data_IF_952695425032
#
_entry.id   IF_952695425032
#
_cell.length_a   1.000
_cell.length_b   1.000
_cell.length_c   1.000
_cell.angle_alpha   90.00
_cell.angle_beta   90.00
_cell.angle_gamma   90.00
#
_symmetry.space_group_name_H-M   'P 1'
#
loop_
_entity.id
_entity.type
_entity.pdbx_description
1 polymer ?
#
# COMPACT_ATOMS: atom_id res chain seq x y z
N UNK A 1 13.46 6.84 14.37
CA UNK A 1 14.69 7.73 14.44
C UNK A 1 14.59 7.82 12.90
N UNK A 2 14.42 8.96 12.28
CA UNK A 2 13.69 9.43 10.98
C UNK A 2 15.25 9.59 10.37
N UNK A 3 16.65 10.48 10.47
CA UNK A 3 17.86 10.38 10.20
C UNK A 3 18.52 9.49 10.39
N UNK A 4 19.48 8.83 9.64
CA UNK A 4 20.47 8.09 9.55
C UNK A 4 21.56 8.57 10.70
N UNK A 5 21.81 7.57 11.63
CA UNK A 5 22.76 8.26 12.82
C UNK A 5 24.69 7.48 11.92
N UNK A 6 25.14 9.21 11.66
CA UNK A 6 26.48 9.10 11.46
C UNK A 6 26.53 10.09 10.02
N UNK A 7 27.51 10.06 9.04
CA UNK A 7 27.68 10.70 8.19
C UNK A 7 27.97 9.08 6.75
N UNK A 8 27.30 8.11 6.76
CA UNK A 8 27.57 7.36 5.95
C UNK A 8 27.74 7.45 4.74
N UNK A 9 28.58 7.02 3.70
CA UNK A 9 28.21 7.12 2.44
C UNK A 9 27.38 6.35 1.94
N UNK A 10 26.57 5.98 1.06
CA UNK A 10 25.30 5.72 0.41
C UNK A 10 25.46 4.76 -0.39
N UNK A 11 27.10 4.56 -1.06
CA UNK A 11 27.06 3.38 -1.38
C UNK A 11 27.22 1.77 -0.16
N UNK A 12 27.40 2.19 1.51
CA UNK A 12 27.53 1.55 2.32
C UNK A 12 26.37 1.19 3.39
N UNK A 13 25.35 1.69 2.28
CA UNK A 13 23.80 1.33 3.21
C UNK A 13 23.42 0.05 2.76
N UNK A 14 22.54 -0.53 3.70
CA UNK A 14 21.96 -1.98 3.32
C UNK A 14 21.13 -1.76 1.86
N UNK A 15 20.95 -2.55 0.94
CA UNK A 15 20.46 -2.47 -0.20
C UNK A 15 18.97 -2.17 0.23
N UNK A 16 18.26 -2.39 1.30
CA UNK A 16 16.69 -2.22 1.80
C UNK A 16 16.36 -0.92 1.68
N UNK A 17 17.56 -0.52 2.94
CA UNK A 17 17.42 1.14 3.24
C UNK A 17 17.45 2.13 1.88
N UNK A 18 18.63 1.34 1.01
CA UNK A 18 18.51 2.16 -0.56
C UNK A 18 17.55 1.96 -1.25
N UNK A 19 16.52 0.77 -1.34
CA UNK A 19 15.31 1.08 -1.94
C UNK A 19 14.15 1.78 -0.97
N UNK A 20 14.47 1.80 0.21
CA UNK A 20 13.24 2.81 0.74
C UNK A 20 14.04 4.58 0.61
N UNK A 21 15.36 4.49 -0.10
CA UNK A 21 15.90 6.14 -0.32
C UNK A 21 15.40 6.24 -1.52
N UNK A 22 15.19 5.62 -2.24
CA UNK A 22 14.64 5.69 -3.63
C UNK A 22 12.98 6.42 -3.65
N UNK A 23 12.77 6.94 -4.49
CA UNK A 23 11.50 7.75 -4.39
C UNK A 23 11.08 6.43 -5.35
N UNK A 24 9.57 6.64 -5.11
CA UNK A 24 8.38 5.89 -6.15
C UNK A 24 8.56 6.46 -7.46
N UNK A 25 9.29 6.07 -8.80
CA UNK A 25 9.08 6.52 -9.73
C UNK A 25 7.74 6.66 -10.00
N UNK A 26 7.34 7.81 -10.60
CA UNK A 26 6.27 8.09 -11.16
C UNK A 26 5.94 8.04 -12.54
N UNK A 27 6.05 6.76 -12.84
CA UNK A 27 5.91 5.88 -13.81
C UNK A 27 4.57 5.86 -14.09
N UNK A 28 3.63 5.47 -15.88
CA UNK A 28 2.98 5.47 -16.11
C UNK A 28 2.16 4.44 -15.98
N UNK A 29 2.87 3.31 -15.03
CA UNK A 29 1.98 1.74 -14.69
C UNK A 29 1.33 2.38 -13.33
N UNK A 30 2.23 2.95 -12.60
CA UNK A 30 1.84 3.63 -11.26
C UNK A 30 1.30 4.68 -11.02
N UNK A 31 0.94 5.54 -12.05
CA UNK A 31 -0.25 6.40 -12.06
C UNK A 31 -1.64 5.63 -12.39
N UNK A 32 -1.50 5.11 -13.55
CA UNK A 32 -2.51 3.66 -13.35
C UNK A 32 -3.41 3.07 -12.79
N UNK A 33 -2.52 2.64 -11.82
CA UNK A 33 -2.91 1.37 -10.68
C UNK A 33 -3.39 2.11 -9.93
N UNK A 34 -2.60 3.35 -9.50
CA UNK A 34 -3.45 4.62 -8.67
C UNK A 34 -4.61 5.21 -9.26
N UNK A 35 -4.61 5.43 -9.84
CA UNK A 35 -5.90 5.61 -10.67
C UNK A 35 -7.41 4.47 -10.63
N UNK A 36 -6.83 3.20 -10.76
CA UNK A 36 -7.66 2.39 -10.55
C UNK A 36 -7.68 1.78 -9.24
N UNK A 37 -6.98 1.96 -8.29
CA UNK A 37 -7.11 1.83 -6.97
C UNK A 37 -8.28 3.00 -6.24
N UNK A 38 -8.32 4.14 -6.66
CA UNK A 38 -9.29 5.56 -6.09
C UNK A 38 -10.53 5.13 -7.19
N UNK A 39 -10.36 5.04 -8.30
CA UNK A 39 -11.87 4.25 -9.02
C UNK A 39 -12.22 2.97 -8.66
N UNK A 40 -11.80 2.30 -7.79
CA UNK A 40 -12.65 1.10 -7.38
C UNK A 40 -12.72 1.59 -6.03
N UNK A 41 -12.13 1.95 -5.28
CA UNK A 41 -13.01 2.97 -4.10
C UNK A 41 -14.34 3.96 -4.30
N UNK A 42 -14.08 4.99 -5.21
CA UNK A 42 -15.30 5.40 -5.36
C UNK A 42 -16.46 4.55 -5.74
N UNK A 43 -16.31 3.54 -7.39
CA UNK A 43 -17.39 2.59 -7.16
C UNK A 43 -18.19 2.20 -5.71
N UNK A 44 -17.01 1.42 -5.16
CA UNK A 44 -17.62 1.14 -3.75
C UNK A 44 -18.52 1.36 -3.27
N UNK A 45 -17.95 3.07 -2.44
CA UNK A 45 -18.80 3.87 -1.79
C UNK A 45 -19.72 4.40 -2.75
N UNK A 46 -20.09 4.23 -4.00
CA UNK A 46 -21.09 5.02 -5.26
C UNK A 46 -21.68 3.81 -5.09
N UNK A 47 -21.73 2.66 -4.88
CA UNK A 47 -22.60 1.58 -5.16
C UNK A 47 -23.28 1.19 -3.46
N UNK A 48 -22.35 1.83 -2.90
CA UNK A 48 -23.19 1.82 -1.59
C UNK A 48 -24.17 3.49 -1.29
N UNK A 49 -23.93 4.35 -1.74
CA UNK A 49 -24.22 5.41 -1.47
C UNK A 49 -25.77 4.86 -2.42
N UNK A 50 -26.34 4.64 -3.68
CA UNK A 50 -27.02 4.79 -4.31
C UNK A 50 -28.24 3.19 -3.54
N UNK A 51 -27.19 2.76 -3.18
CA UNK A 51 -27.93 1.31 -2.53
C UNK A 51 -28.97 1.20 -1.04
N UNK A 52 -28.40 2.36 -0.24
CA UNK A 52 -28.38 2.55 1.25
C UNK A 52 -28.99 3.81 1.36
N UNK A 53 -28.67 4.97 0.53
CA UNK A 53 -29.22 6.05 0.48
C UNK A 53 -29.35 7.30 2.12
N UNK A 54 -28.30 6.30 2.87
CA UNK A 54 -27.96 7.25 3.97
C UNK A 54 -26.82 8.55 3.65
N UNK A 55 -27.09 9.71 4.47
CA UNK A 55 -26.31 11.03 4.05
C UNK A 55 -25.70 11.21 5.12
N UNK A 56 -25.77 10.66 6.86
CA UNK A 56 -24.61 11.45 7.40
C UNK A 56 -23.15 10.40 7.21
N UNK A 57 -22.93 9.22 7.11
CA UNK A 57 -21.82 8.88 6.87
C UNK A 57 -20.72 8.81 5.54
N UNK A 58 -21.83 9.06 4.33
CA UNK A 58 -21.40 10.11 2.67
C UNK A 58 -21.43 11.49 3.17
N UNK A 59 -21.75 11.92 4.14
CA UNK A 59 -21.16 13.94 4.05
C UNK A 59 -19.76 13.59 5.00
N UNK A 60 -19.41 12.60 5.54
CA UNK A 60 -18.34 12.77 6.38
C UNK A 60 -16.92 12.30 5.03
N UNK A 61 -17.22 11.51 4.60
CA UNK A 61 -15.81 11.02 3.73
C UNK A 61 -16.14 11.32 2.18
N UNK A 62 -17.39 11.98 1.94
CA UNK A 62 -17.68 12.54 0.40
C UNK A 62 -16.33 14.01 0.13
N UNK A 63 -16.01 14.74 1.33
CA UNK A 63 -14.80 15.84 1.38
C UNK A 63 -13.55 15.18 0.75
N UNK A 64 -13.12 14.13 1.76
CA UNK A 64 -12.05 13.49 1.64
C UNK A 64 -11.93 12.87 0.23
N UNK A 65 -13.12 11.83 -0.35
CA UNK A 65 -13.07 11.40 -1.41
C UNK A 65 -13.16 12.21 -2.99
N UNK A 66 -13.87 13.45 -2.56
CA UNK A 66 -13.19 14.50 -3.26
C UNK A 66 -12.11 15.29 -3.94
N UNK A 67 -11.36 15.58 -2.72
CA UNK A 67 -10.14 16.06 -2.38
C UNK A 67 -9.01 14.84 -2.87
N UNK A 68 -9.09 13.62 -2.67
CA UNK A 68 -8.54 12.92 -3.20
C UNK A 68 -8.32 13.00 -5.18
N UNK A 69 -9.53 12.56 -5.40
CA UNK A 69 -9.53 12.73 -6.71
C UNK A 69 -9.14 14.07 -7.45
N UNK A 70 -9.78 14.89 -7.04
CA UNK A 70 -9.04 16.19 -7.40
C UNK A 70 -7.39 16.31 -7.27
N UNK A 71 -6.80 15.58 -6.27
CA UNK A 71 -5.38 15.31 -6.72
C UNK A 71 -4.63 14.15 -7.54
N UNK A 72 -5.51 13.31 -7.48
CA UNK A 72 -5.27 12.23 -8.63
C UNK A 72 -5.43 12.62 -10.03
N UNK A 73 -6.32 13.79 -10.27
CA UNK A 73 -5.99 14.42 -11.81
C UNK A 73 -4.86 15.31 -12.02
N UNK A 74 -4.11 16.28 -10.61
CA UNK A 74 -2.86 16.94 -11.19
C UNK A 74 -1.72 15.96 -11.12
N UNK A 75 -2.17 15.29 -10.48
CA UNK A 75 -0.87 14.07 -10.26
C UNK A 75 -0.69 13.43 -11.27
N UNK A 76 -1.66 13.06 -12.34
CA UNK A 76 -2.08 12.22 -13.54
C UNK A 76 -1.23 13.05 -14.77
N UNK A 77 -1.57 14.43 -14.71
CA UNK A 77 -0.75 15.40 -15.31
C UNK A 77 0.77 16.07 -15.17
N UNK A 78 1.40 15.77 -13.84
CA UNK A 78 2.81 16.01 -13.54
C UNK A 78 3.91 15.11 -14.29
N UNK A 79 4.58 16.06 -15.20
CA UNK A 79 5.81 15.37 -15.78
C UNK A 79 6.64 14.25 -15.16
N UNK A 80 7.26 13.69 -15.39
CA UNK A 80 8.28 12.79 -14.35
C UNK A 80 9.24 13.63 -14.55
N UNK A 81 10.18 13.31 -12.88
CA UNK A 81 10.95 14.78 -12.24
C UNK A 81 11.18 14.04 -10.85
N UNK A 82 12.50 14.56 -10.36
CA UNK A 82 12.78 13.88 -9.14
C UNK A 82 12.17 14.89 -7.99
N UNK A 83 12.20 15.69 -8.22
CA UNK A 83 10.99 16.76 -6.97
C UNK A 83 9.09 15.62 -7.42
N UNK A 84 8.89 15.56 -8.44
CA UNK A 84 7.35 15.12 -8.70
C UNK A 84 6.98 13.83 -8.22
N UNK A 85 8.30 13.10 -8.32
CA UNK A 85 8.66 11.66 -7.64
C UNK A 85 8.35 11.62 -5.85
N UNK A 86 8.70 12.30 -5.81
CA UNK A 86 8.68 12.65 -3.55
C UNK A 86 7.25 13.74 -3.75
N UNK A 87 6.32 14.60 -4.44
CA UNK A 87 5.04 14.19 -4.25
C UNK A 87 4.31 13.40 -4.83
N UNK A 88 4.94 12.31 -5.70
CA UNK A 88 3.43 11.40 -6.01
C UNK A 88 3.64 10.56 -4.80
N UNK A 89 5.37 10.19 -4.18
CA UNK A 89 5.29 9.26 -2.61
C UNK A 89 4.59 9.93 -1.67
N UNK A 90 4.33 11.09 -1.59
CA UNK A 90 3.47 11.73 -0.42
C UNK A 90 1.82 11.71 -0.99
N UNK A 91 1.78 11.81 -2.07
CA UNK A 91 0.33 11.77 -2.40
C UNK A 91 -0.24 10.26 -2.60
N UNK A 92 0.35 9.05 -2.63
CA UNK A 92 0.38 7.60 -2.26
C UNK A 92 0.43 7.71 -0.95
N UNK A 93 1.00 8.44 0.12
CA UNK A 93 0.58 8.05 1.43
C UNK A 93 -0.85 8.43 1.98
N UNK A 94 -1.19 10.00 1.51
CA UNK A 94 -2.49 10.43 1.71
C UNK A 94 -3.83 9.63 0.72
N UNK A 95 -3.56 9.36 0.07
CA UNK A 95 -4.37 8.49 -0.49
C UNK A 95 -4.71 6.79 -0.20
N UNK A 96 -3.69 6.56 0.24
CA UNK A 96 -3.95 5.21 1.18
C UNK A 96 -4.58 5.37 2.60
N UNK A 97 -4.30 6.84 2.94
CA UNK A 97 -4.72 6.85 4.51
C UNK A 97 -6.11 7.58 4.00
N UNK A 98 -6.45 8.33 3.15
CA UNK A 98 -8.19 8.77 2.89
C UNK A 98 -8.83 6.93 1.90
N UNK A 99 -8.33 6.59 1.76
CA UNK A 99 -8.56 5.06 0.96
C UNK A 99 -9.26 4.12 2.14
N UNK A 100 -8.16 4.21 3.45
CA UNK A 100 -8.71 3.38 4.42
C UNK A 100 -9.80 4.50 5.53
N UNK A 101 -9.85 5.15 5.63
CA UNK A 101 -10.85 6.20 6.22
C UNK A 101 -12.03 5.89 5.39
N UNK A 102 -12.07 6.01 4.08
CA UNK A 102 -13.75 5.94 3.77
C UNK A 102 -13.84 4.19 3.64
N UNK A 103 -13.19 3.57 3.85
CA UNK A 103 -13.74 1.77 3.76
C UNK A 103 -14.20 1.48 4.82
N UNK A 104 -13.40 2.33 5.94
CA UNK A 104 -13.33 2.59 7.58
C UNK A 104 -15.14 2.68 7.74
N UNK A 105 -15.34 3.83 7.41
CA UNK A 105 -16.52 4.70 7.43
C UNK A 105 -17.76 4.10 6.77
N UNK A 106 -17.42 3.63 5.27
CA UNK A 106 -18.34 2.33 4.74
C UNK A 106 -18.25 0.81 5.76
N UNK A 107 -17.77 0.53 6.11
CA UNK A 107 -17.68 -1.09 7.24
C UNK A 107 -18.56 -0.46 8.29
N UNK A 108 -18.76 0.56 8.70
CA UNK A 108 -19.61 1.21 10.20
C UNK A 108 -21.26 1.33 9.38
N UNK A 109 -20.81 2.50 8.52
CA UNK A 109 -22.47 2.82 7.64
C UNK A 109 -23.01 0.91 7.21
N UNK A 110 -22.87 0.19 6.70
CA UNK A 110 -23.11 -1.27 6.04
C UNK A 110 -24.09 -1.91 7.36
N UNK A 111 -23.22 -1.88 8.40
CA UNK A 111 -23.44 -2.13 9.60
C UNK A 111 -24.71 -1.81 10.37
N UNK A 112 -24.75 -0.16 10.51
CA UNK A 112 -25.83 0.79 10.65
C UNK A 112 -27.06 0.50 9.79
N UNK A 113 -27.00 0.40 8.60
CA UNK A 113 -28.04 0.91 7.98
C UNK A 113 -28.98 -0.93 7.80
N UNK A 114 -28.05 -2.10 8.25
CA UNK A 114 -28.78 -3.36 7.85
C UNK A 114 -29.10 -3.58 8.56
N UNK A 115 -28.40 -3.65 9.98
CA UNK A 115 -28.40 -4.64 11.28
C UNK A 115 -29.27 -3.71 12.66
N UNK A 116 -29.01 -2.35 12.12
CA UNK A 116 -29.38 -1.07 12.88
C UNK A 116 -28.50 -0.84 14.30
N UNK A 117 -28.78 -0.18 14.79
CA UNK A 117 -27.51 0.80 15.76
C UNK A 117 -27.10 -0.72 16.28
N UNK A 118 -25.73 -1.16 16.63
CA UNK A 118 -25.29 -2.16 17.00
C UNK A 118 -23.77 -1.13 17.32
N UNK A 119 -23.84 -0.70 18.67
CA UNK A 119 -23.19 -0.46 19.40
C UNK A 119 -21.95 -1.28 19.53
N UNK A 120 -21.96 -2.16 20.01
CA UNK A 120 -20.21 -2.94 20.53
C UNK A 120 -19.75 -3.10 19.05
N UNK A 121 -20.59 -3.12 17.69
CA UNK A 121 -19.85 -3.25 16.60
C UNK A 121 -18.94 -2.00 16.26
N UNK A 122 -19.67 -0.96 16.40
CA UNK A 122 -19.12 0.65 16.52
C UNK A 122 -17.60 1.05 16.91
N UNK A 123 -17.84 0.53 18.22
CA UNK A 123 -17.00 0.74 19.56
C UNK A 123 -16.01 -0.09 19.43
N UNK A 124 -16.00 -1.27 19.29
CA UNK A 124 -15.11 -2.40 18.75
C UNK A 124 -14.57 -2.12 17.67
N UNK A 125 -14.84 -1.98 16.47
CA UNK A 125 -13.83 -1.09 15.15
C UNK A 125 -13.28 -0.07 15.49
N UNK A 126 -13.98 0.67 16.01
CA UNK A 126 -12.98 2.08 16.49
C UNK A 126 -11.68 1.89 17.21
N UNK A 127 -12.59 0.73 18.01
CA UNK A 127 -10.75 0.97 19.01
C UNK A 127 -9.88 0.17 18.37
N UNK A 128 -10.05 -0.98 17.56
CA UNK A 128 -9.43 -1.92 16.84
C UNK A 128 -8.51 -1.03 15.48
N UNK A 129 -9.46 0.18 15.34
CA UNK A 129 -8.67 0.90 13.97
C UNK A 129 -7.86 1.95 14.31
N UNK A 130 -8.19 2.43 16.05
CA UNK A 130 -7.25 3.51 16.24
C UNK A 130 -5.57 2.81 16.87
N UNK A 131 -5.68 1.62 17.48
CA UNK A 131 -5.09 0.39 17.73
C UNK A 131 -3.98 0.09 16.89
N UNK A 132 -4.68 -0.59 15.51
CA UNK A 132 -3.87 -0.98 14.53
C UNK A 132 -2.80 0.34 13.81
N UNK A 133 -3.33 1.47 13.57
CA UNK A 133 -3.20 2.41 13.16
C UNK A 133 -1.81 2.87 13.81
N UNK A 134 -2.20 3.36 15.24
CA UNK A 134 -1.01 3.56 16.32
C UNK A 134 0.51 2.59 16.18
N UNK A 135 -0.24 1.07 16.20
CA UNK A 135 1.04 0.19 15.88
C UNK A 135 1.75 0.27 14.60
N UNK A 136 0.76 0.69 13.49
CA UNK A 136 1.96 0.94 12.90
C UNK A 136 2.62 2.30 12.58
N UNK A 137 2.21 3.23 13.22
CA UNK A 137 3.01 4.30 13.07
C UNK A 137 4.13 3.99 13.76
N UNK A 138 3.52 3.50 15.17
CA UNK A 138 5.28 2.82 16.18
C UNK A 138 5.94 1.98 15.44
N UNK A 139 5.89 0.89 14.54
CA UNK A 139 6.49 0.38 14.27
C UNK A 139 7.08 0.57 12.89
N UNK A 140 6.96 1.57 11.99
CA UNK A 140 7.55 2.12 11.53
C UNK A 140 8.38 3.51 11.86
N UNK A 141 8.47 3.98 13.11
CA UNK A 141 8.96 5.00 13.87
C UNK A 141 10.38 4.38 14.88
N UNK A 142 9.99 3.36 15.01
CA UNK A 142 11.11 2.09 15.89
C UNK A 142 11.60 1.27 16.12
N UNK A 143 11.08 0.42 14.80
CA UNK A 143 11.28 -0.97 14.37
C UNK A 143 12.00 -0.94 13.24
N UNK A 144 11.86 -0.12 12.45
CA UNK A 144 12.37 0.12 11.07
C UNK A 144 14.04 0.72 10.69
N UNK A 145 14.14 1.22 11.82
CA UNK A 145 15.79 1.50 12.07
C UNK A 145 16.78 0.60 12.54
N UNK A 146 15.82 -0.61 13.06
CA UNK A 146 16.69 -1.49 13.91
C UNK A 146 16.48 -3.04 13.39
N UNK A 147 16.13 -3.10 12.16
CA UNK A 147 15.78 -4.60 11.13
C UNK A 147 16.88 -4.85 10.66
N UNK A 148 17.59 -5.54 11.13
CA UNK A 148 18.78 -6.33 10.03
C UNK A 148 17.53 -7.82 9.69
N UNK A 149 16.80 -8.07 9.82
CA UNK A 149 16.16 -9.38 9.13
C UNK A 149 15.75 -9.10 7.53
N UNK A 150 16.09 -10.06 7.00
CA UNK A 150 15.72 -10.74 6.18
C UNK A 150 14.32 -11.07 6.18
N UNK A 151 13.22 -10.58 5.79
CA UNK A 151 11.61 -11.79 5.72
C UNK A 151 12.22 -12.18 4.61
N UNK A 152 12.01 -13.78 4.60
CA UNK A 152 12.00 -14.44 3.14
C UNK A 152 10.50 -14.19 2.81
N UNK A 153 10.87 -13.59 1.32
CA UNK A 153 9.66 -13.73 0.50
C UNK A 153 8.36 -14.86 0.52
N UNK A 154 9.14 -16.40 0.96
CA UNK A 154 8.22 -17.53 0.90
C UNK A 154 7.26 -17.41 2.20
N UNK A 155 7.64 -16.70 3.35
CA UNK A 155 6.98 -16.68 4.30
C UNK A 155 5.83 -15.88 4.31
N UNK A 156 5.91 -14.61 3.25
CA UNK A 156 4.88 -13.78 3.06
C UNK A 156 3.81 -14.59 2.60
N UNK A 157 4.01 -15.69 0.97
CA UNK A 157 3.48 -15.78 0.24
C UNK A 157 2.51 -16.99 0.66
N UNK A 158 3.17 -17.94 1.86
CA UNK A 158 2.14 -19.05 2.21
C UNK A 158 1.31 -17.85 3.43
N UNK A 159 1.67 -17.49 4.14
CA UNK A 159 0.76 -16.18 5.53
C UNK A 159 -0.22 -15.27 4.24
N UNK A 160 -0.34 -15.36 2.96
CA UNK A 160 -1.12 -14.90 2.30
C UNK A 160 -2.26 -15.63 2.02
N UNK A 161 -1.86 -17.51 1.48
CA UNK A 161 -2.45 -18.62 1.21
C UNK A 161 -3.15 -18.97 2.33
N UNK A 162 -2.46 -19.20 3.69
CA UNK A 162 -3.14 -19.74 4.67
C UNK A 162 -4.29 -18.23 4.73
N UNK A 163 -4.43 -16.92 5.11
CA UNK A 163 -5.27 -15.64 5.17
C UNK A 163 -6.37 -16.14 4.00
N UNK A 164 -6.24 -16.57 2.96
CA UNK A 164 -7.44 -17.10 1.15
C UNK A 164 -8.08 -18.04 2.16
N UNK A 165 -7.42 -18.93 2.44
CA UNK A 165 -8.31 -20.31 3.39
C UNK A 165 -8.88 -20.04 4.44
N UNK A 166 -8.29 -19.21 5.25
CA UNK A 166 -9.31 -18.96 6.43
C UNK A 166 -10.33 -17.84 6.34
N UNK A 167 -10.00 -17.03 5.20
CA UNK A 167 -11.35 -15.87 5.00
C UNK A 167 -12.49 -16.55 4.55
N UNK A 168 -12.25 -17.86 3.23
CA UNK A 168 -12.83 -18.07 2.82
C UNK A 168 -13.85 -19.02 3.76
N UNK A 169 -13.12 -19.84 4.80
CA UNK A 169 -14.00 -20.73 5.80
C UNK A 169 -15.24 -19.80 6.71
N UNK A 170 -14.34 -18.33 7.15
CA UNK A 170 -15.60 -17.71 7.64
C UNK A 170 -16.20 -16.94 7.13
N UNK A 171 -16.14 -16.63 5.60
CA UNK A 171 -16.91 -16.42 4.94
C UNK A 171 -18.28 -17.33 4.43
N UNK A 172 -18.38 -18.42 4.22
CA UNK A 172 -18.64 -19.63 3.79
C UNK A 172 -19.48 -19.54 5.73
N UNK A 173 -19.31 -19.97 6.73
CA UNK A 173 -19.87 -20.21 7.78
C UNK A 173 -20.83 -18.30 8.65
N UNK A 174 -20.25 -17.33 8.06
CA UNK A 174 -20.86 -16.05 8.40
C UNK A 174 -21.97 -16.24 7.28
N UNK A 175 -21.72 -16.49 5.99
CA UNK A 175 -22.99 -16.42 4.92
C UNK A 175 -23.97 -17.85 5.22
N UNK A 176 -23.63 -18.80 5.89
CA UNK A 176 -24.63 -19.96 5.76
C UNK A 176 -25.88 -20.12 7.13
N UNK A 177 -25.06 -19.63 8.23
CA UNK A 177 -25.40 -19.89 9.49
C UNK A 177 -25.56 -18.32 10.38
N UNK A 178 -25.22 -17.52 10.05
CA UNK A 178 -26.28 -16.52 10.44
C UNK A 178 -26.88 -15.69 9.58
N UNK A 179 -28.15 -14.71 10.30
CA UNK A 179 -29.32 -14.15 10.10
C UNK A 179 -27.91 -12.59 10.20
N UNK A 180 -28.22 -12.09 8.80
CA UNK A 180 -27.43 -10.94 8.27
C UNK A 180 -25.87 -10.99 8.59
N UNK A 181 -25.73 -12.03 8.36
CA UNK A 181 -24.00 -12.98 8.19
C UNK A 181 -23.01 -12.43 7.22
N UNK A 182 -24.33 -12.02 5.88
CA UNK A 182 -23.53 -11.23 4.59
C UNK A 182 -23.48 -10.12 5.07
N UNK A 183 -24.16 -8.97 5.80
CA UNK A 183 -23.47 -7.70 5.93
C UNK A 183 -22.38 -7.94 6.87
N UNK A 184 -22.32 -9.02 8.09
CA UNK A 184 -21.35 -8.33 8.86
C UNK A 184 -19.81 -9.15 8.09
N UNK A 185 -20.08 -10.18 7.19
CA UNK A 185 -18.97 -10.11 5.93
C UNK A 185 -18.45 -9.25 5.16
N UNK A 186 -19.10 -8.53 4.26
CA UNK A 186 -18.93 -7.47 4.05
C UNK A 186 -18.36 -6.70 4.59
N UNK A 187 -19.06 -5.94 5.74
CA UNK A 187 -18.65 -5.45 6.89
C UNK A 187 -16.53 -5.25 7.26
N UNK A 188 -16.65 -6.91 7.73
CA UNK A 188 -15.41 -7.34 8.10
C UNK A 188 -14.96 -7.39 6.81
N UNK A 189 -14.97 -7.20 5.61
CA UNK A 189 -13.98 -7.53 4.37
C UNK A 189 -13.57 -5.80 4.10
N UNK A 190 -14.60 -4.89 4.53
CA UNK A 190 -14.48 -3.04 4.01
C UNK A 190 -13.49 -3.13 5.12
N UNK A 191 -13.47 -3.75 6.22
CA UNK A 191 -12.41 -3.62 7.97
C UNK A 191 -11.14 -3.72 7.25
N UNK A 192 -10.90 -5.12 6.62
CA UNK A 192 -9.62 -5.72 6.25
C UNK A 192 -8.90 -4.94 5.41
N UNK A 193 -9.61 -3.93 4.30
CA UNK A 193 -9.44 -2.98 3.11
C UNK A 193 -8.52 -2.07 3.90
N UNK A 194 -9.29 -1.07 4.94
CA UNK A 194 -8.87 -0.13 5.68
C UNK A 194 -7.64 -0.63 6.43
N UNK A 195 -7.01 -1.47 6.97
CA UNK A 195 -5.96 -1.72 7.23
C UNK A 195 -5.24 -2.15 6.44
N UNK A 196 -5.25 -2.86 4.96
CA UNK A 196 -4.36 -3.13 4.00
C UNK A 196 -3.93 -1.38 3.37
N UNK A 197 -4.81 -0.21 3.44
CA UNK A 197 -4.98 1.19 2.61
C UNK A 197 -4.34 1.57 3.84
N UNK A 198 -4.50 1.38 4.90
CA UNK A 198 -3.60 2.29 6.80
C UNK A 198 -2.44 1.77 5.91
N UNK A 199 -1.76 0.58 6.18
CA UNK A 199 -0.29 -0.01 6.10
C UNK A 199 0.47 0.62 4.71
N UNK A 200 -0.33 1.03 3.73
CA UNK A 200 0.08 0.97 2.67
C UNK A 200 0.36 3.03 2.63
N UNK A 201 -0.87 3.05 3.21
CA UNK A 201 -0.82 5.10 3.45
C UNK A 201 0.52 5.51 4.59
N UNK A 202 0.64 4.65 5.71
CA UNK A 202 1.69 4.94 6.54
C UNK A 202 3.01 4.72 5.84
N UNK A 203 3.34 3.06 5.20
CA UNK A 203 4.42 3.35 4.75
C UNK A 203 5.58 3.86 3.54
N UNK A 204 3.79 4.76 2.89
CA UNK A 204 4.37 5.73 1.84
C UNK A 204 4.68 7.08 2.46
N UNK A 205 3.89 7.75 3.44
CA UNK A 205 3.77 8.77 4.20
C UNK A 205 5.64 8.84 5.07
N UNK A 206 5.75 7.34 5.70
CA UNK A 206 6.97 7.27 6.12
C UNK A 206 8.34 7.45 5.01
N UNK A 207 7.90 6.74 4.28
CA UNK A 207 9.28 7.07 3.10
C UNK A 207 9.23 8.26 2.83
N UNK A 208 8.22 9.46 2.64
CA UNK A 208 8.61 10.39 2.34
C UNK A 208 9.26 11.14 3.42
N UNK A 209 8.90 11.38 4.53
CA UNK A 209 9.37 12.11 5.65
C UNK A 209 10.82 11.45 5.88
N UNK A 210 11.41 9.85 5.21
CA UNK A 210 12.31 9.10 5.41
C UNK A 210 13.40 10.17 4.29
N UNK A 211 12.76 10.02 3.34
CA UNK A 211 13.78 11.00 2.26
C UNK A 211 14.04 12.28 2.79
N UNK A 212 12.90 13.03 2.78
CA UNK A 212 12.80 14.64 3.03
C UNK A 212 14.37 14.90 4.35
N UNK A 213 14.30 14.32 5.28
CA UNK A 213 15.08 13.63 6.34
C UNK A 213 16.79 13.52 5.83
N UNK A 214 17.32 13.21 4.93
CA UNK A 214 18.62 12.48 4.35
C UNK A 214 18.52 13.06 2.89
N UNK A 215 17.80 14.18 2.55
CA UNK A 215 17.83 15.18 1.35
C UNK A 215 19.34 15.31 1.23
N UNK A 216 20.07 15.28 2.41
CA UNK A 216 21.71 15.95 2.23
C UNK A 216 22.63 15.31 1.26
N UNK A 217 21.98 13.79 1.95
CA UNK A 217 23.06 12.33 1.41
C UNK A 217 22.57 11.97 0.21
N UNK A 218 21.26 12.38 -0.56
CA UNK A 218 21.23 12.49 -1.98
C UNK A 218 21.51 13.60 -2.97
N UNK A 219 21.80 14.72 -2.47
CA UNK A 219 22.32 16.26 -2.68
C UNK A 219 24.14 16.05 -3.19
N UNK A 220 24.70 14.86 -1.66
CA UNK A 220 26.09 14.61 -1.95
C UNK A 220 26.55 14.03 -3.46
N UNK A 221 25.33 12.82 -3.38
CA UNK A 221 25.51 11.47 -4.55
C UNK A 221 24.97 12.12 -5.92
N UNK A 222 24.66 13.69 -6.05
CA UNK A 222 24.39 14.45 -7.12
C UNK A 222 25.31 15.34 -7.55
N UNK A 223 26.75 15.77 -6.58
CA UNK A 223 27.32 16.94 -6.81
C UNK A 223 28.31 15.70 -7.02
N UNK A 224 28.73 14.28 -7.15
CA UNK A 224 29.75 13.23 -7.29
C UNK A 224 29.35 12.83 -8.74
N UNK A 225 28.91 13.41 -9.09
CA UNK A 225 28.95 12.74 -10.57
C UNK A 225 28.62 11.27 -11.09
N UNK A 226 28.62 10.34 -10.16
CA UNK A 226 28.02 8.91 -10.68
C UNK A 226 26.73 8.61 -10.66
N UNK A 227 26.31 9.16 -12.27
CA UNK A 227 25.23 8.56 -12.50
C UNK A 227 25.00 7.26 -13.31
N UNK A 228 24.55 6.34 -12.61
CA UNK A 228 23.13 5.53 -13.93
C UNK A 228 22.20 5.20 -13.09
N UNK A 229 21.39 5.52 -13.82
CA UNK A 229 19.63 5.42 -13.54
C UNK A 229 19.58 4.09 -13.05
N UNK A 230 18.88 3.92 -11.98
CA UNK A 230 18.57 2.20 -11.80
C UNK A 230 19.55 1.22 -11.87
N UNK A 231 19.78 0.59 -10.58
CA UNK A 231 20.22 -1.05 -10.27
C UNK A 231 19.59 -1.46 -11.40
N UNK A 232 20.59 -1.80 -12.79
CA UNK A 232 20.00 -2.64 -14.06
C UNK A 232 19.87 -3.90 -13.22
N UNK A 233 18.67 -4.30 -12.63
CA UNK A 233 18.56 -5.44 -12.57
C UNK A 233 19.30 -6.52 -13.63
N UNK A 234 19.84 -6.42 -13.13
CA UNK A 234 21.01 -7.61 -14.08
C UNK A 234 19.54 -8.95 -14.94
N UNK A 235 19.28 -9.21 -15.64
CA UNK A 235 18.60 -10.02 -15.84
C UNK A 235 19.46 -11.39 -16.50
N UNK A 236 19.61 -11.77 -15.26
CA UNK A 236 20.75 -13.32 -14.86
C UNK A 236 18.98 -14.16 -14.70
N UNK A 237 18.54 -14.31 -16.47
CA UNK A 237 17.52 -15.12 -16.31
C UNK A 237 17.50 -15.46 -18.06
N UNK A 238 18.82 -14.88 -19.08
CA UNK A 238 18.40 -15.35 -20.18
C UNK A 238 20.02 -16.34 -20.98
N UNK A 239 20.69 -16.20 -20.28
CA UNK A 239 22.45 -16.64 -20.60
C UNK A 239 22.01 -18.36 -20.30
N UNK A 240 20.85 -19.38 -19.33
CA UNK A 240 21.32 -20.21 -19.81
C UNK A 240 20.53 -20.75 -20.78
N UNK A 241 19.44 -19.95 -20.78
CA UNK A 241 18.40 -21.28 -22.60
C UNK A 241 19.32 -21.38 -23.79
N UNK A 242 20.46 -20.23 -24.04
CA UNK A 242 20.96 -19.81 -25.05
C UNK A 242 22.44 -21.23 -25.11
N UNK A 243 23.08 -21.70 -23.50
CA UNK A 243 23.99 -22.96 -23.98
C UNK A 243 23.11 -24.20 -23.65
N UNK A 244 21.91 -24.81 -23.59
CA UNK A 244 21.17 -25.44 -23.66
C UNK A 244 20.59 -25.66 -24.64
N UNK A 245 20.26 -24.75 -26.30
CA UNK A 245 20.07 -24.64 -26.94
C UNK A 245 20.78 -24.98 -28.13
N UNK A 246 22.93 -24.87 -27.87
CA UNK A 246 23.94 -24.85 -28.31
C UNK A 246 24.40 -26.48 -28.17
N UNK A 247 23.91 -27.31 -26.88
CA UNK A 247 24.27 -28.43 -26.73
C UNK A 247 23.31 -29.11 -27.09
N UNK A 248 22.03 -28.80 -27.57
CA UNK A 248 21.23 -30.29 -28.23
C UNK A 248 21.33 -30.09 -30.08
N UNK A 249 21.87 -28.53 -30.25
CA UNK A 249 22.84 -28.69 -31.94
C UNK A 249 23.91 -29.63 -32.00
N UNK A 250 24.41 -30.17 -31.29
CA UNK A 250 25.45 -30.63 -31.29
C UNK A 250 25.73 -32.51 -31.10
N UNK A 251 24.40 -32.49 -30.19
CA UNK A 251 24.24 -34.50 -30.17
C UNK A 251 23.71 -34.76 -31.46
N UNK A 252 22.82 -33.84 -32.46
CA UNK A 252 22.20 -34.45 -33.16
C UNK A 252 22.87 -34.77 -34.81
N UNK A 253 24.39 -34.07 -34.27
CA UNK A 253 25.31 -34.93 -35.94
C UNK A 253 25.94 -35.46 -35.18
N UNK A 254 26.41 -36.26 -34.42
CA UNK A 254 27.30 -37.31 -34.74
C UNK A 254 26.65 -38.84 -34.45
#
# INVERSE_FOLDING_TARGET
>A
MLKLKGNPKYRNLPSRIITHLASESCDKDAKLNMLWMILFTDLMCGVLIIAIGETFFTAISLPFMIGINIWTVIVLFLKQSDRNDLHFTIYMGAAGAVCSFCYFVLSQELVYVLLGYDLIFIITSSFVYMIVILSMVLHYLIVFPNDKKKTDSTTLVNCLCLFGIVAYIAAFFFLHFFEGGATYFMSYTFLAFTFFFSFMGVKFIHKFFFIKANQDLIDRRFKKGTYSPRPKVLKRSNRRNTNMIDLRKKTDRS
#
